data_IF_264381280841
#
_entry.id   IF_264381280841
#
_cell.length_a   1.000
_cell.length_b   1.000
_cell.length_c   1.000
_cell.angle_alpha   90.00
_cell.angle_beta   90.00
_cell.angle_gamma   90.00
#
_symmetry.space_group_name_H-M   'P 1'
#
loop_
_entity.id
_entity.type
_entity.pdbx_description
1 polymer ?
#
# COMPACT_ATOMS: atom_id res chain seq x y z
N UNK A 1 -13.00 7.89 -4.21
CA UNK A 1 -11.56 8.51 -2.97
C UNK A 1 -12.53 7.96 -2.00
N UNK A 2 -11.79 7.02 -1.05
CA UNK A 2 -12.02 6.70 0.61
C UNK A 2 -11.84 7.88 1.34
N UNK A 3 -12.88 8.33 2.84
CA UNK A 3 -12.18 9.19 3.27
C UNK A 3 -10.58 9.46 4.09
N UNK A 4 -10.16 8.05 3.91
CA UNK A 4 -8.88 8.14 4.20
C UNK A 4 -7.75 8.34 3.19
N UNK A 5 -8.12 8.21 2.07
CA UNK A 5 -7.49 8.46 0.97
C UNK A 5 -7.45 10.14 0.47
N UNK A 6 -8.36 10.87 1.27
CA UNK A 6 -8.32 11.92 1.01
C UNK A 6 -7.51 12.25 2.24
N UNK A 7 -7.70 12.01 3.84
CA UNK A 7 -6.59 12.82 4.53
C UNK A 7 -5.10 12.42 4.50
N UNK A 8 -4.99 11.64 3.62
CA UNK A 8 -3.60 11.16 3.10
C UNK A 8 -2.65 12.29 2.59
N UNK A 9 -3.77 12.68 1.53
CA UNK A 9 -3.70 13.45 0.41
C UNK A 9 -3.26 15.29 1.19
N UNK A 10 -3.26 15.27 2.10
CA UNK A 10 -3.70 16.51 2.73
C UNK A 10 -2.95 16.36 4.04
N UNK A 11 -2.28 15.63 4.40
CA UNK A 11 -1.80 15.19 5.90
C UNK A 11 -0.15 15.53 5.35
N UNK A 12 0.40 17.00 5.92
CA UNK A 12 1.47 17.56 5.87
C UNK A 12 2.63 16.34 6.82
N UNK A 13 2.34 15.04 6.93
CA UNK A 13 2.95 13.35 7.14
C UNK A 13 4.62 13.84 7.11
N UNK A 14 4.82 13.66 5.84
CA UNK A 14 5.72 13.93 4.64
C UNK A 14 6.86 15.07 5.58
N UNK A 15 5.71 15.95 5.42
CA UNK A 15 7.14 17.23 5.66
C UNK A 15 7.49 17.12 7.20
N UNK A 16 6.74 16.70 8.38
CA UNK A 16 6.63 16.55 9.49
C UNK A 16 7.97 15.95 9.70
N UNK A 17 7.88 14.51 8.79
CA UNK A 17 9.04 13.56 8.56
C UNK A 17 10.51 14.18 8.74
N UNK A 18 10.03 14.86 6.92
CA UNK A 18 11.53 15.72 7.01
C UNK A 18 11.91 16.73 8.14
N UNK A 19 11.02 17.32 8.54
CA UNK A 19 11.40 18.30 9.12
C UNK A 19 12.28 17.58 10.86
N UNK A 20 12.02 16.32 11.15
CA UNK A 20 12.69 15.48 11.96
C UNK A 20 13.97 14.57 11.68
N UNK A 21 14.20 14.89 10.83
CA UNK A 21 15.35 14.18 9.73
C UNK A 21 15.27 12.98 9.06
N UNK A 22 14.16 12.28 9.42
CA UNK A 22 13.67 11.38 8.28
C UNK A 22 13.91 11.54 6.57
N UNK A 23 14.60 10.38 6.45
CA UNK A 23 14.36 10.53 4.53
C UNK A 23 13.47 9.27 4.29
N UNK A 24 12.95 8.13 4.55
CA UNK A 24 12.00 6.99 4.35
C UNK A 24 10.99 7.26 5.04
N UNK A 25 10.00 6.52 4.81
CA UNK A 25 8.97 6.42 5.29
C UNK A 25 8.29 4.84 4.83
N UNK A 26 8.05 3.49 5.83
CA UNK A 26 7.99 2.11 5.55
C UNK A 26 5.95 2.82 4.92
N UNK A 27 5.92 3.01 4.08
CA UNK A 27 4.54 3.64 3.62
C UNK A 27 4.84 3.55 2.18
N UNK A 28 3.50 3.73 1.14
CA UNK A 28 2.14 3.43 1.74
C UNK A 28 1.65 1.70 1.97
N UNK A 29 1.04 1.62 2.16
CA UNK A 29 0.26 -0.41 1.80
C UNK A 29 -0.52 -0.22 0.53
N UNK A 30 0.44 -1.03 -0.35
CA UNK A 30 -0.04 -1.22 -1.40
C UNK A 30 -1.15 -2.64 -1.49
N UNK A 31 -1.15 -3.13 -0.49
CA UNK A 31 -2.28 -4.45 -0.42
C UNK A 31 -3.48 -4.19 -0.90
N UNK A 32 -4.16 -5.48 -1.94
CA UNK A 32 -5.85 -4.95 -2.28
C UNK A 32 -6.23 -5.89 -1.54
N UNK A 33 -7.38 -5.53 -0.65
CA UNK A 33 -7.96 -6.28 -0.03
C UNK A 33 -8.59 -7.21 -0.61
N UNK A 34 -8.88 -8.47 -0.70
CA UNK A 34 -9.73 -9.20 -1.62
C UNK A 34 -10.35 -10.45 -0.74
N UNK A 35 -9.62 -10.33 0.62
CA UNK A 35 -10.46 -11.43 1.32
C UNK A 35 -10.88 -10.69 2.92
N UNK A 36 -12.14 -10.10 2.96
CA UNK A 36 -12.96 -9.34 3.93
C UNK A 36 -12.22 -10.13 5.34
N UNK A 37 -11.93 -11.70 5.88
CA UNK A 37 -11.50 -11.90 6.86
C UNK A 37 -10.11 -11.61 6.81
N UNK A 38 -9.66 -10.76 6.39
CA UNK A 38 -8.13 -10.03 6.05
C UNK A 38 -8.12 -9.03 7.23
N UNK A 39 -7.58 -9.45 8.73
CA UNK A 39 -7.86 -8.58 9.85
C UNK A 39 -6.36 -8.09 9.91
N UNK A 40 -4.95 -8.73 9.80
CA UNK A 40 -3.97 -8.00 9.44
C UNK A 40 -3.93 -6.49 8.62
N UNK A 41 -4.55 -6.54 7.34
CA UNK A 41 -4.89 -5.60 6.61
C UNK A 41 -5.65 -4.82 7.32
N UNK A 42 -6.90 -5.04 7.01
CA UNK A 42 -8.13 -4.64 7.01
C UNK A 42 -8.08 -3.34 6.82
N UNK A 43 -8.87 -2.46 7.61
CA UNK A 43 -8.50 -0.97 7.68
C UNK A 43 -7.58 -0.06 7.01
N UNK A 44 -6.30 -1.16 7.04
CA UNK A 44 -5.02 -0.50 6.46
C UNK A 44 -5.08 -0.17 4.63
N UNK A 45 -5.79 -0.87 3.97
CA UNK A 45 -6.11 -1.09 2.44
C UNK A 45 -6.63 -0.20 2.09
N UNK A 46 -6.20 0.51 1.15
CA UNK A 46 -7.15 1.37 0.57
C UNK A 46 -8.30 0.94 -0.83
N UNK A 47 -8.23 -0.26 -0.38
CA UNK A 47 -9.49 -0.88 -0.98
C UNK A 47 -9.69 -1.99 -1.51
N UNK A 48 -10.93 -2.44 -2.29
CA UNK A 48 -11.01 -4.17 -2.88
C UNK A 48 -10.92 -3.69 -4.40
N UNK A 49 -10.38 -2.61 -4.88
CA UNK A 49 -9.85 -2.64 -6.24
C UNK A 49 -8.79 -2.62 -6.83
N UNK A 50 -8.26 -3.07 -7.30
CA UNK A 50 -6.76 -3.05 -7.35
C UNK A 50 -6.01 -2.07 -8.38
N UNK A 51 -6.74 -1.51 -9.31
CA UNK A 51 -7.20 -0.66 -10.33
C UNK A 51 -7.35 0.64 -9.65
N UNK A 52 -8.10 0.92 -8.63
CA UNK A 52 -8.04 2.58 -7.60
C UNK A 52 -7.51 2.48 -6.60
N UNK A 53 -6.78 1.02 -6.35
CA UNK A 53 -5.99 1.00 -5.07
C UNK A 53 -4.42 1.51 -5.65
N UNK A 54 -4.18 1.24 -7.44
CA UNK A 54 -2.66 1.61 -8.09
C UNK A 54 -2.51 3.38 -8.43
N UNK A 55 -4.26 3.67 -8.56
CA UNK A 55 -4.33 5.06 -8.47
C UNK A 55 -4.23 6.06 -7.26
N UNK A 56 -4.19 5.41 -6.25
CA UNK A 56 -4.08 6.29 -4.85
C UNK A 56 -2.57 6.14 -4.56
N UNK A 57 -2.31 4.63 -4.54
CA UNK A 57 -0.52 4.56 -4.35
C UNK A 57 0.40 5.28 -5.46
N UNK A 58 0.16 5.40 -6.86
CA UNK A 58 0.67 6.56 -7.83
C UNK A 58 0.86 8.10 -7.09
N UNK A 59 -0.93 8.64 -6.45
CA UNK A 59 -0.62 9.83 -5.91
C UNK A 59 0.37 9.94 -4.77
N UNK A 60 -0.21 9.35 -3.76
CA UNK A 60 1.09 9.12 -2.41
C UNK A 60 2.16 8.89 -2.62
N UNK A 61 2.85 8.21 -3.49
CA UNK A 61 4.28 7.79 -3.79
C UNK A 61 4.93 9.34 -4.41
N UNK A 62 4.25 10.11 -5.27
CA UNK A 62 4.68 10.82 -5.92
C UNK A 62 4.11 11.99 -4.48
N UNK A 63 3.14 12.15 -4.13
CA UNK A 63 3.28 13.36 -2.62
C UNK A 63 4.88 13.14 -1.94
N UNK A 64 4.76 11.85 -1.59
CA UNK A 64 6.14 11.61 -0.69
C UNK A 64 7.27 11.93 -1.12
N UNK A 65 7.51 11.40 -2.24
CA UNK A 65 8.53 11.66 -2.82
C UNK A 65 9.06 13.67 -3.50
N UNK A 66 8.21 13.84 -3.49
CA UNK A 66 8.25 15.42 -3.93
C UNK A 66 9.06 15.76 -2.43
N UNK A 67 8.08 15.56 -1.45
CA UNK A 67 8.74 15.91 0.20
C UNK A 67 10.46 15.01 0.36
N UNK A 68 10.64 14.93 -0.43
CA UNK A 68 12.18 13.87 -0.46
C UNK A 68 11.85 13.16 0.40
N UNK A 69 10.78 11.79 1.07
CA UNK A 69 10.79 11.17 2.07
C UNK A 69 10.42 9.99 0.85
N UNK A 70 12.09 9.00 0.70
CA UNK A 70 11.27 7.54 0.38
C UNK A 70 10.14 7.03 0.62
N UNK A 71 9.56 6.51 -0.44
CA UNK A 71 8.58 5.07 -0.22
C UNK A 71 8.64 4.32 -0.04
N UNK A 72 7.55 3.11 0.29
CA UNK A 72 8.35 1.92 0.80
C UNK A 72 6.97 1.11 0.81
N UNK A 73 6.75 0.41 -0.64
CA UNK A 73 5.31 -0.24 -1.04
C UNK A 73 5.56 -1.53 -0.17
N UNK A 74 4.55 -2.12 0.40
CA UNK A 74 4.26 -3.02 1.34
C UNK A 74 3.01 -3.54 1.50
N UNK A 75 2.81 -4.86 1.49
CA UNK A 75 4.05 -5.97 1.76
C UNK A 75 3.58 -6.69 0.85
N UNK A 76 4.91 -6.70 0.41
CA UNK A 76 5.22 -7.60 -1.39
C UNK A 76 4.93 -8.77 -0.98
N UNK A 77 4.73 -9.93 -1.52
CA UNK A 77 3.89 -9.67 -3.08
C UNK A 77 2.38 -9.21 -2.88
N UNK A 78 1.89 -8.99 -1.58
CA UNK A 78 0.75 -9.13 -1.90
C UNK A 78 -0.18 -9.60 -0.61
N UNK A 79 -0.56 -8.93 0.68
CA UNK A 79 -1.00 -9.91 1.92
C UNK A 79 -2.33 -9.69 1.33
N UNK A 80 -3.35 -8.94 0.93
CA UNK A 80 -4.51 -8.49 0.93
C UNK A 80 -5.68 -9.88 0.85
N UNK A 81 -5.31 -10.97 0.12
CA UNK A 81 -5.92 -12.12 -0.27
C UNK A 81 -5.81 -13.18 1.03
N UNK A 82 -4.65 -13.17 2.00
CA UNK A 82 -4.32 -14.08 2.71
C UNK A 82 -5.53 -14.12 3.74
N UNK A 83 -5.44 -14.89 4.60
CA UNK A 83 -6.70 -15.06 5.83
C UNK A 83 -5.84 -14.98 7.15
N UNK A 84 -4.68 -14.99 7.19
CA UNK A 84 -3.96 -15.21 8.70
C UNK A 84 -2.88 -14.22 8.68
N UNK A 85 -2.35 -14.03 9.94
CA UNK A 85 -2.25 -12.64 10.78
C UNK A 85 -0.68 -13.33 10.60
N UNK A 86 0.54 -12.99 10.37
CA UNK A 86 2.42 -13.33 10.56
C UNK A 86 2.58 -12.86 11.28
N UNK A 87 1.79 -12.09 12.47
CA UNK A 87 2.27 -11.51 13.49
C UNK A 87 2.07 -12.91 14.23
N UNK A 88 0.98 -13.88 14.17
CA UNK A 88 0.39 -14.67 14.79
C UNK A 88 1.07 -16.02 14.79
N UNK A 89 2.03 -16.22 12.88
CA UNK A 89 2.25 -17.52 12.63
C UNK A 89 2.41 -17.25 11.22
N UNK A 90 2.81 -18.58 10.65
CA UNK A 90 3.32 -18.39 9.25
C UNK A 90 1.51 -18.39 8.48
N UNK A 91 1.77 -17.28 7.32
CA UNK A 91 0.36 -17.47 6.28
C UNK A 91 1.08 -17.29 4.86
N UNK A 92 -0.19 -18.42 4.19
CA UNK A 92 0.57 -18.77 2.91
C UNK A 92 -0.49 -18.35 1.98
N UNK A 93 -0.20 -18.28 0.46
CA UNK A 93 -0.44 -17.78 -0.48
C UNK A 93 -0.95 -18.80 -1.43
N UNK A 94 -2.19 -18.94 -2.02
CA UNK A 94 -2.64 -20.36 -2.97
C UNK A 94 -2.74 -19.53 -4.09
N UNK A 95 -2.18 -17.95 -4.14
CA UNK A 95 -2.45 -17.49 -5.34
C UNK A 95 -0.98 -17.92 -6.41
N UNK A 96 -1.78 -18.02 -7.99
CA UNK A 96 -0.89 -18.08 -9.18
C UNK A 96 -0.36 -16.98 -9.23
N UNK A 97 0.75 -17.38 -9.58
CA UNK A 97 1.39 -15.76 -10.48
C UNK A 97 0.83 -15.06 -11.49
N UNK A 98 -0.18 -15.37 -11.90
CA UNK A 98 -1.10 -14.60 -12.99
C UNK A 98 -2.29 -14.04 -12.51
N UNK A 99 -2.51 -14.85 -10.75
CA UNK A 99 -3.77 -14.08 -10.31
C UNK A 99 -2.96 -12.82 -9.85
N UNK A 100 -1.77 -13.01 -8.95
CA UNK A 100 -1.17 -12.27 -8.51
C UNK A 100 -0.78 -10.60 -9.54
N UNK A 101 0.06 -11.03 -10.74
CA UNK A 101 0.12 -9.75 -11.39
C UNK A 101 -1.39 -9.61 -12.19
N UNK A 102 -2.29 -10.41 -12.04
CA UNK A 102 -3.71 -9.32 -12.65
C UNK A 102 -4.30 -8.14 -11.17
N UNK A 103 -4.39 -8.57 -10.29
CA UNK A 103 -4.34 -8.32 -9.12
C UNK A 103 -3.58 -7.51 -8.35
N UNK A 104 -2.79 -8.14 -7.25
CA UNK A 104 -2.45 -7.62 -6.17
C UNK A 104 -0.74 -6.88 -6.83
N UNK A 105 -0.04 -6.98 -7.58
CA UNK A 105 1.18 -6.47 -8.54
C UNK A 105 0.90 -4.97 -8.92
N UNK A 106 -0.78 -5.13 -9.05
CA UNK A 106 -0.94 -3.66 -10.14
C UNK A 106 -0.56 -2.33 -9.30
N UNK A 107 -0.94 -1.85 -7.93
CA UNK A 107 -0.29 -1.20 -7.24
C UNK A 107 1.06 -0.83 -7.15
N UNK A 108 1.95 -1.87 -6.83
CA UNK A 108 3.60 -2.39 -6.76
C UNK A 108 4.09 -1.93 -8.12
N UNK A 109 3.39 -2.05 -9.33
CA UNK A 109 3.96 -1.49 -10.47
C UNK A 109 3.67 -0.15 -10.46
N UNK A 110 2.04 0.59 -10.43
CA UNK A 110 1.90 1.64 -10.39
C UNK A 110 2.49 2.50 -9.37
N UNK A 111 3.26 1.90 -8.74
CA UNK A 111 4.58 3.15 -7.09
C UNK A 111 5.90 2.90 -7.57
N UNK A 112 5.90 1.89 -8.37
CA UNK A 112 7.56 1.92 -9.04
C UNK A 112 7.43 3.11 -10.32
N UNK A 113 5.94 2.92 -11.17
CA UNK A 113 6.19 3.97 -12.46
C UNK A 113 6.43 5.42 -12.18
N UNK A 114 5.54 5.56 -10.51
CA UNK A 114 5.55 6.87 -9.74
C UNK A 114 6.63 8.19 -9.71
N UNK A 115 7.81 7.52 -9.75
CA UNK A 115 9.38 8.12 -9.35
C UNK A 115 8.85 9.41 -10.46
#
# INVERSE_FOLDING_TARGET
MTRRSRRWGKDNREMELKELGFNMNLAPVADVLTNKNNTEIGDRSFGTDSKKVADIITTLVKNMQKQQISATLKHFPGSGQTGGDTHRGSTETYQTINALRDTDFKPFKAGIKAK
#
